data_IF_342242497834
#
_entry.id   IF_342242497834
#
_cell.length_a   1.000
_cell.length_b   1.000
_cell.length_c   1.000
_cell.angle_alpha   90.00
_cell.angle_beta   90.00
_cell.angle_gamma   90.00
#
_symmetry.space_group_name_H-M   'P 1'
#
loop_
_entity.id
_entity.type
_entity.pdbx_description
1 polymer ?
#
# COMPACT_ATOMS: atom_id res chain seq x y z
N UNK A 1 31.27 11.20 49.75
CA UNK A 1 31.66 10.79 51.76
C UNK A 1 33.01 10.15 51.59
N UNK A 2 34.07 10.51 52.20
CA UNK A 2 34.95 9.55 52.80
C UNK A 2 34.76 8.17 53.72
N UNK A 3 35.66 7.46 53.99
CA UNK A 3 36.99 7.44 54.07
C UNK A 3 36.93 5.42 53.62
N UNK A 4 37.79 4.94 52.67
CA UNK A 4 39.30 5.29 52.43
C UNK A 4 40.03 4.01 53.16
N UNK A 5 41.08 3.37 52.60
CA UNK A 5 42.32 2.81 52.90
C UNK A 5 43.53 2.22 52.36
N UNK A 6 44.32 2.87 52.20
CA UNK A 6 45.76 2.45 52.27
C UNK A 6 45.88 1.24 50.89
N UNK A 7 47.02 1.43 50.07
CA UNK A 7 48.77 2.17 50.44
C UNK A 7 49.80 1.34 50.65
N UNK A 8 50.22 1.36 49.53
CA UNK A 8 51.61 0.99 49.73
C UNK A 8 52.41 0.35 50.26
N UNK A 9 53.29 -0.81 50.86
CA UNK A 9 54.59 -0.97 51.30
C UNK A 9 55.57 -1.23 50.06
N UNK A 10 57.15 -1.07 50.28
CA UNK A 10 57.92 -1.76 49.43
C UNK A 10 59.25 -1.35 50.42
N UNK A 11 60.00 -2.26 50.99
CA UNK A 11 60.55 -2.27 51.65
C UNK A 11 61.80 -3.27 51.36
N UNK A 12 63.21 -2.87 51.06
CA UNK A 12 64.24 -3.71 50.86
C UNK A 12 65.15 -3.38 52.54
N UNK A 13 65.80 -4.22 52.88
CA UNK A 13 66.65 -4.08 53.99
C UNK A 13 66.88 -5.48 54.56
N UNK A 14 68.20 -6.32 54.12
CA UNK A 14 69.84 -6.03 55.07
C UNK A 14 69.34 -5.62 56.11
N UNK A 15 69.95 -6.67 56.93
CA UNK A 15 70.46 -6.16 57.97
C UNK A 15 71.87 -7.59 58.28
N UNK A 16 72.70 -7.44 58.62
CA UNK A 16 73.69 -7.81 59.10
C UNK A 16 73.39 -8.32 60.70
N UNK A 17 73.75 -8.83 61.52
CA UNK A 17 74.35 -8.89 62.81
C UNK A 17 75.15 -10.25 62.88
N UNK A 18 76.69 -9.95 63.19
CA UNK A 18 77.78 -10.87 63.19
C UNK A 18 77.82 -11.70 64.51
N UNK A 19 77.52 -12.98 64.72
CA UNK A 19 77.61 -13.52 66.07
C UNK A 19 78.93 -14.77 65.79
N UNK A 20 80.07 -14.40 66.29
CA UNK A 20 81.31 -14.97 66.61
C UNK A 20 81.29 -16.51 67.45
N UNK A 21 82.03 -17.77 67.29
CA UNK A 21 82.67 -18.35 68.20
C UNK A 21 82.26 -19.66 68.16
N UNK A 22 82.65 -20.82 68.08
CA UNK A 22 84.16 -20.93 67.41
C UNK A 22 84.83 -22.23 66.76
N UNK A 23 85.47 -22.26 66.21
CA UNK A 23 86.19 -23.37 65.64
C UNK A 23 85.90 -24.96 66.37
N UNK A 24 85.36 -26.13 66.65
CA UNK A 24 85.91 -27.24 67.09
C UNK A 24 85.87 -28.77 65.91
N UNK A 25 86.70 -29.00 65.54
CA UNK A 25 87.15 -29.84 64.71
C UNK A 25 86.22 -31.44 65.38
N UNK A 26 85.30 -31.81 64.89
CA UNK A 26 85.31 -33.22 65.01
C UNK A 26 84.88 -33.92 63.29
N UNK A 27 86.52 -34.45 62.99
CA UNK A 27 85.37 -35.25 61.76
C UNK A 27 84.90 -36.68 62.58
N UNK A 28 83.84 -36.45 62.30
CA UNK A 28 82.52 -37.59 61.94
C UNK A 28 82.70 -38.37 60.80
N UNK A 29 83.48 -39.31 60.65
CA UNK A 29 83.73 -39.97 59.06
C UNK A 29 81.96 -40.39 58.86
N UNK A 30 82.01 -39.99 58.01
CA UNK A 30 80.92 -40.66 56.94
C UNK A 30 81.07 -42.47 56.56
N UNK A 31 80.35 -43.07 57.47
CA UNK A 31 80.70 -44.45 57.55
C UNK A 31 80.36 -44.76 55.40
N UNK A 32 81.36 -44.71 54.75
CA UNK A 32 81.50 -44.97 53.39
C UNK A 32 80.94 -46.55 53.43
N UNK A 33 79.28 -47.05 52.81
CA UNK A 33 78.96 -47.95 52.05
C UNK A 33 79.80 -48.42 51.25
N UNK A 34 80.58 -49.52 51.12
CA UNK A 34 81.75 -49.76 50.05
C UNK A 34 80.68 -50.63 49.37
N UNK A 35 79.95 -50.24 48.13
CA UNK A 35 79.57 -50.99 47.41
C UNK A 35 80.28 -52.00 46.85
N UNK A 36 80.25 -53.46 46.98
CA UNK A 36 81.19 -54.30 46.74
C UNK A 36 80.93 -55.02 45.54
N UNK A 37 79.92 -54.82 44.73
CA UNK A 37 79.38 -55.20 43.62
C UNK A 37 79.59 -54.56 42.42
N UNK A 38 80.38 -54.87 41.33
CA UNK A 38 80.88 -54.56 40.40
C UNK A 38 79.22 -53.76 39.49
N UNK A 39 79.12 -52.69 39.53
CA UNK A 39 78.23 -51.65 38.41
C UNK A 39 78.41 -52.00 37.12
N UNK A 40 77.47 -53.11 36.57
CA UNK A 40 77.04 -53.50 35.10
C UNK A 40 75.99 -52.33 34.47
N UNK A 41 76.70 -50.96 34.28
CA UNK A 41 75.63 -49.62 33.84
C UNK A 41 74.82 -49.70 32.92
N UNK A 42 74.81 -51.03 31.52
CA UNK A 42 73.93 -50.99 30.67
C UNK A 42 73.91 -50.43 29.51
N UNK A 43 73.08 -49.91 28.84
CA UNK A 43 73.70 -48.99 27.65
C UNK A 43 72.57 -47.28 28.50
N UNK A 44 73.44 -46.28 27.54
CA UNK A 44 73.50 -44.93 27.72
C UNK A 44 71.36 -44.57 27.56
N UNK A 45 70.99 -43.93 28.60
CA UNK A 45 69.79 -43.94 28.36
C UNK A 45 69.76 -42.37 27.61
N UNK A 46 69.23 -41.57 26.63
CA UNK A 46 69.84 -40.99 26.13
C UNK A 46 68.75 -39.73 26.70
N UNK A 47 69.21 -38.30 26.68
CA UNK A 47 68.67 -37.25 27.13
C UNK A 47 66.95 -36.89 26.15
N UNK A 48 66.13 -36.44 26.93
CA UNK A 48 64.89 -36.45 26.68
C UNK A 48 64.84 -34.67 26.97
N UNK A 49 64.66 -34.10 26.04
CA UNK A 49 64.63 -32.37 26.13
C UNK A 49 63.27 -32.31 26.86
N UNK A 50 63.13 -30.99 27.62
CA UNK A 50 62.07 -30.36 28.14
C UNK A 50 60.85 -29.76 27.09
N UNK A 51 59.81 -29.71 27.51
CA UNK A 51 58.53 -29.11 26.21
C UNK A 51 58.08 -28.29 27.37
N UNK A 52 57.47 -27.16 26.94
CA UNK A 52 56.72 -25.96 27.51
C UNK A 52 56.27 -26.37 28.73
N UNK A 53 55.47 -27.58 29.25
CA UNK A 53 54.61 -28.15 29.69
C UNK A 53 54.79 -29.78 30.31
N UNK A 54 56.03 -29.96 30.16
CA UNK A 54 56.59 -31.14 30.51
C UNK A 54 57.97 -31.10 30.69
N UNK A 55 58.07 -32.03 32.36
CA UNK A 55 60.06 -31.72 32.41
C UNK A 55 60.20 -32.82 31.18
N UNK A 56 61.81 -32.68 31.34
CA UNK A 56 62.58 -33.33 30.30
C UNK A 56 63.26 -34.15 31.18
N UNK A 57 64.25 -35.01 30.95
CA UNK A 57 65.27 -36.25 31.36
C UNK A 57 66.37 -36.26 30.92
N UNK A 58 67.06 -36.00 32.60
CA UNK A 58 68.71 -35.76 31.81
C UNK A 58 69.25 -37.55 31.46
N UNK A 59 70.07 -37.37 30.13
CA UNK A 59 71.00 -38.71 29.50
C UNK A 59 71.71 -39.13 31.17
N UNK A 60 71.31 -40.81 31.10
CA UNK A 60 72.24 -41.31 32.06
C UNK A 60 72.04 -42.76 32.46
N UNK A 61 72.87 -44.12 32.54
CA UNK A 61 73.00 -44.97 32.96
C UNK A 61 71.92 -45.57 34.31
N UNK A 62 71.32 -46.75 34.12
CA UNK A 62 70.65 -47.27 34.98
C UNK A 62 71.32 -48.52 35.75
N UNK A 63 71.74 -48.85 36.77
CA UNK A 63 71.94 -50.20 37.45
C UNK A 63 70.93 -50.83 37.94
N UNK A 64 70.59 -52.16 37.20
CA UNK A 64 69.48 -53.08 37.40
C UNK A 64 69.88 -53.62 38.42
N UNK A 65 71.41 -54.10 39.28
CA UNK A 65 71.38 -54.72 40.57
C UNK A 65 71.05 -53.79 41.55
N UNK A 66 71.37 -52.11 41.49
CA UNK A 66 71.20 -51.19 43.10
C UNK A 66 70.20 -50.68 42.51
N UNK A 67 69.19 -50.67 41.04
CA UNK A 67 68.47 -49.49 41.12
C UNK A 67 68.50 -47.89 41.11
N UNK A 68 70.43 -47.68 41.39
CA UNK A 68 70.68 -46.10 41.13
C UNK A 68 71.02 -45.82 39.82
N UNK A 69 70.82 -44.34 39.50
CA UNK A 69 71.39 -43.79 38.29
C UNK A 69 72.70 -43.21 38.59
N UNK A 70 72.72 -43.21 37.22
CA UNK A 70 74.66 -42.37 36.78
C UNK A 70 74.51 -41.76 35.92
N UNK A 71 75.29 -40.34 36.22
CA UNK A 71 75.68 -39.58 34.71
C UNK A 71 76.63 -40.40 34.05
N UNK A 72 77.02 -39.12 33.12
CA UNK A 72 78.03 -40.17 31.76
C UNK A 72 79.65 -40.02 32.43
N UNK A 73 79.96 -39.43 33.52
CA UNK A 73 80.99 -39.34 34.21
C UNK A 73 81.17 -40.19 35.37
N UNK A 74 80.05 -41.23 35.46
CA UNK A 74 79.44 -42.51 36.19
C UNK A 74 79.56 -42.06 38.06
N UNK A 75 79.25 -40.61 37.94
CA UNK A 75 78.61 -40.13 39.21
C UNK A 75 77.07 -40.87 39.70
N UNK A 76 76.67 -40.77 40.71
CA UNK A 76 75.35 -41.60 41.49
C UNK A 76 74.67 -39.93 41.07
N UNK A 77 73.52 -39.99 40.32
CA UNK A 77 72.35 -38.46 40.22
C UNK A 77 71.59 -39.43 40.62
N UNK A 78 70.78 -38.61 41.47
CA UNK A 78 69.03 -38.69 42.10
C UNK A 78 67.88 -37.94 41.30
N UNK A 79 68.17 -36.80 40.88
CA UNK A 79 67.96 -35.91 40.23
C UNK A 79 67.50 -36.20 38.45
N UNK A 80 67.12 -36.35 38.00
CA UNK A 80 67.43 -36.75 36.32
C UNK A 80 66.13 -35.53 35.64
N UNK A 81 65.75 -34.93 36.38
CA UNK A 81 64.79 -33.33 35.89
C UNK A 81 65.17 -32.78 35.07
N UNK A 82 64.78 -32.12 33.81
CA UNK A 82 65.00 -30.90 33.32
C UNK A 82 63.27 -30.02 33.49
N UNK A 83 64.04 -29.14 33.77
CA UNK A 83 62.73 -28.78 34.64
C UNK A 83 61.95 -27.91 33.19
N UNK A 84 60.46 -27.55 33.10
CA UNK A 84 59.88 -27.53 31.87
C UNK A 84 60.41 -25.90 31.49
N UNK A 85 60.00 -25.84 30.15
CA UNK A 85 61.04 -24.62 29.48
C UNK A 85 59.87 -23.64 29.93
N UNK A 86 58.44 -23.54 30.17
CA UNK A 86 57.74 -22.72 30.25
C UNK A 86 57.16 -22.08 28.85
N UNK A 87 56.18 -21.09 29.02
CA UNK A 87 55.85 -20.39 27.93
C UNK A 87 56.27 -18.71 27.79
N UNK A 88 57.08 -18.62 26.46
CA UNK A 88 57.15 -17.89 26.04
C UNK A 88 56.25 -16.84 25.35
N UNK A 89 55.24 -16.05 26.18
CA UNK A 89 54.05 -15.46 25.11
C UNK A 89 54.14 -14.23 24.53
N UNK A 90 53.62 -14.50 23.64
CA UNK A 90 53.55 -12.97 22.97
C UNK A 90 51.38 -12.31 22.93
N UNK A 91 51.95 -11.24 23.29
CA UNK A 91 50.42 -10.85 23.43
C UNK A 91 49.82 -10.41 22.15
N UNK A 92 49.03 -10.88 21.85
CA UNK A 92 47.95 -10.58 20.99
C UNK A 92 46.49 -9.96 21.17
N UNK A 93 46.85 -8.01 20.43
CA UNK A 93 45.60 -7.04 21.10
C UNK A 93 44.01 -7.83 20.45
N UNK A 94 43.14 -7.02 21.33
CA UNK A 94 41.97 -6.89 20.94
C UNK A 94 41.80 -6.46 19.83
N UNK A 95 40.74 -6.44 19.02
CA UNK A 95 39.90 -6.74 17.32
C UNK A 95 38.47 -6.08 17.80
N UNK A 96 38.53 -4.49 18.15
CA UNK A 96 36.92 -4.42 18.25
C UNK A 96 36.05 -4.72 17.26
N UNK A 97 34.90 -5.44 18.21
CA UNK A 97 33.64 -5.48 17.00
C UNK A 97 33.01 -4.30 16.09
N UNK A 98 32.35 -4.81 15.43
CA UNK A 98 31.70 -3.66 14.21
C UNK A 98 30.08 -3.89 14.12
N UNK A 99 29.43 -3.31 13.75
CA UNK A 99 28.21 -3.80 12.83
C UNK A 99 28.16 -5.23 11.86
N UNK A 100 28.82 -5.35 11.14
CA UNK A 100 29.32 -6.37 10.28
C UNK A 100 30.20 -7.27 10.83
N UNK A 101 31.44 -6.91 11.52
CA UNK A 101 32.49 -8.26 11.64
C UNK A 101 32.36 -8.42 13.19
N UNK A 102 32.36 -9.53 13.99
CA UNK A 102 32.69 -10.15 15.21
C UNK A 102 34.20 -9.44 15.51
N UNK A 103 34.11 -9.09 16.74
CA UNK A 103 35.25 -8.97 17.20
C UNK A 103 35.83 -9.89 18.47
N UNK A 104 37.22 -9.58 18.80
CA UNK A 104 38.12 -10.65 19.14
C UNK A 104 38.87 -10.13 20.25
N UNK A 105 38.23 -10.94 21.62
CA UNK A 105 39.30 -10.21 23.09
C UNK A 105 40.92 -10.47 22.42
N UNK A 106 41.55 -9.75 23.54
CA UNK A 106 43.13 -9.85 23.52
C UNK A 106 43.17 -11.62 24.17
N UNK A 107 44.72 -12.15 23.93
CA UNK A 107 45.14 -13.04 24.53
C UNK A 107 46.25 -13.04 23.92
N UNK A 108 47.20 -14.65 24.50
CA UNK A 108 48.61 -14.62 24.32
C UNK A 108 48.44 -15.61 23.62
N UNK A 109 50.02 -15.81 22.96
CA UNK A 109 50.26 -16.87 22.11
C UNK A 109 51.57 -17.49 22.49
N UNK A 110 51.76 -18.35 22.96
CA UNK A 110 53.46 -19.19 23.36
C UNK A 110 53.70 -19.40 21.91
N UNK A 111 55.18 -18.06 21.60
CA UNK A 111 56.17 -18.76 20.87
C UNK A 111 55.93 -19.69 19.98
N UNK A 112 56.87 -20.85 20.81
CA UNK A 112 57.45 -22.06 20.77
C UNK A 112 55.97 -23.35 20.14
N UNK A 113 55.15 -23.55 21.13
CA UNK A 113 54.16 -24.70 20.99
C UNK A 113 52.55 -23.86 20.75
N UNK A 114 52.42 -22.96 20.06
CA UNK A 114 51.32 -22.31 19.54
C UNK A 114 50.30 -22.03 20.11
N UNK A 115 50.56 -23.06 21.63
CA UNK A 115 49.06 -22.72 22.31
C UNK A 115 48.54 -21.25 23.09
N UNK A 116 47.22 -21.33 23.40
CA UNK A 116 47.13 -19.93 23.86
C UNK A 116 46.25 -19.74 24.82
N UNK A 117 46.25 -18.44 25.78
CA UNK A 117 45.83 -18.83 27.23
C UNK A 117 45.09 -17.30 27.26
N UNK A 118 44.42 -17.12 28.40
CA UNK A 118 43.61 -16.35 28.62
C UNK A 118 44.43 -14.57 29.53
N UNK A 119 45.39 -15.46 29.86
CA UNK A 119 46.64 -14.25 30.90
C UNK A 119 47.66 -14.25 30.14
N UNK A 120 48.54 -13.47 30.70
CA UNK A 120 50.26 -13.41 30.38
C UNK A 120 51.30 -14.42 31.17
N UNK A 121 50.23 -14.98 32.14
CA UNK A 121 50.34 -16.04 33.44
C UNK A 121 51.51 -17.55 32.95
N UNK A 122 50.40 -17.60 31.50
CA UNK A 122 50.61 -19.33 31.16
C UNK A 122 50.59 -20.21 31.54
N UNK A 123 49.75 -20.66 32.73
CA UNK A 123 49.49 -21.65 33.34
C UNK A 123 48.11 -22.57 32.53
N UNK A 124 48.05 -23.64 32.60
CA UNK A 124 47.04 -24.68 32.32
C UNK A 124 45.41 -24.29 32.37
N UNK A 125 45.17 -23.38 33.51
CA UNK A 125 44.08 -22.93 33.87
C UNK A 125 43.55 -21.62 32.79
N UNK A 126 44.51 -20.86 32.32
CA UNK A 126 44.40 -19.83 31.52
C UNK A 126 44.11 -20.67 30.06
N UNK A 127 44.40 -21.71 29.82
CA UNK A 127 44.09 -22.43 28.55
C UNK A 127 43.18 -22.37 27.52
N UNK A 128 43.47 -21.59 26.87
CA UNK A 128 41.91 -21.36 25.53
C UNK A 128 42.25 -22.27 23.93
N UNK A 129 41.09 -22.95 23.72
CA UNK A 129 41.28 -23.27 22.31
C UNK A 129 41.08 -22.94 21.28
N UNK A 130 40.23 -21.55 21.72
CA UNK A 130 40.00 -20.62 20.45
C UNK A 130 40.27 -19.10 20.87
N UNK A 131 40.41 -17.91 20.04
CA UNK A 131 40.16 -16.66 20.44
C UNK A 131 38.76 -16.52 21.13
N UNK A 132 38.73 -15.58 22.37
CA UNK A 132 37.20 -15.44 22.73
C UNK A 132 36.26 -14.28 21.36
N UNK A 133 35.50 -14.79 20.93
CA UNK A 133 34.39 -13.40 20.29
C UNK A 133 33.87 -12.58 21.12
N UNK A 134 33.69 -11.54 20.16
CA UNK A 134 33.08 -10.26 20.58
C UNK A 134 31.65 -9.67 19.41
N UNK A 135 30.15 -10.03 20.27
CA UNK A 135 29.68 -9.75 19.35
C UNK A 135 29.39 -8.73 18.85
N UNK A 136 28.65 -9.02 17.47
CA UNK A 136 28.50 -7.72 16.41
C UNK A 136 28.02 -6.57 17.18
N UNK A 137 28.21 -5.34 17.05
CA UNK A 137 27.28 -4.05 17.55
C UNK A 137 26.16 -3.95 17.01
N UNK A 138 25.09 -3.42 17.71
CA UNK A 138 23.67 -3.21 16.63
C UNK A 138 23.65 -2.06 15.44
N UNK A 139 23.32 -2.45 14.91
CA UNK A 139 22.91 -1.11 13.57
C UNK A 139 22.28 0.12 14.09
N UNK A 140 23.13 0.92 13.74
CA UNK A 140 23.02 2.62 14.22
C UNK A 140 21.94 3.11 13.05
N UNK A 141 20.66 2.57 12.71
CA UNK A 141 19.80 2.89 11.92
C UNK A 141 18.96 4.33 11.84
N UNK A 142 18.58 4.56 10.47
CA UNK A 142 17.52 5.25 10.28
C UNK A 142 16.60 5.38 9.71
N UNK A 143 15.62 5.72 9.83
CA UNK A 143 14.53 5.05 9.12
C UNK A 143 14.00 6.04 8.31
N UNK A 144 13.82 5.61 6.68
CA UNK A 144 12.79 6.33 5.70
C UNK A 144 11.88 5.84 5.64
N UNK A 145 10.95 6.86 6.04
CA UNK A 145 9.68 6.19 5.52
C UNK A 145 8.56 6.24 4.53
N UNK A 146 7.98 5.19 4.12
CA UNK A 146 7.32 5.23 2.91
C UNK A 146 6.89 6.05 2.31
N UNK A 147 6.70 6.42 1.49
CA UNK A 147 6.45 7.29 -0.02
C UNK A 147 5.89 6.49 -0.81
N UNK A 148 4.34 6.89 -1.44
CA UNK A 148 3.24 6.52 -2.54
C UNK A 148 3.65 6.51 -3.58
N UNK A 149 3.49 5.96 -4.38
CA UNK A 149 4.21 6.06 -5.93
C UNK A 149 2.93 6.80 -6.49
N UNK A 150 3.25 7.50 -7.19
CA UNK A 150 2.73 8.38 -8.28
C UNK A 150 2.45 8.02 -9.56
N UNK A 151 1.29 8.69 -10.69
CA UNK A 151 1.38 8.50 -11.95
C UNK A 151 2.72 9.19 -12.74
N UNK A 152 3.64 9.94 -12.24
CA UNK A 152 4.92 10.35 -12.84
C UNK A 152 5.94 9.76 -12.11
N UNK A 153 6.03 10.08 -10.93
CA UNK A 153 6.82 9.98 -10.02
C UNK A 153 6.75 8.37 -9.25
N UNK A 154 7.94 7.78 -9.13
CA UNK A 154 7.73 6.87 -7.97
C UNK A 154 8.12 7.00 -6.74
N UNK A 155 7.47 5.80 -5.71
CA UNK A 155 7.33 5.67 -4.14
C UNK A 155 8.52 5.10 -3.81
N UNK A 156 8.51 4.88 -2.42
CA UNK A 156 9.22 3.69 -1.72
C UNK A 156 8.64 3.18 -0.36
N UNK A 157 8.55 1.99 -0.29
CA UNK A 157 8.73 1.02 0.50
C UNK A 157 9.33 1.48 1.87
N UNK A 158 8.69 1.38 3.04
CA UNK A 158 9.48 1.95 4.48
C UNK A 158 10.81 1.04 4.60
N UNK A 159 11.99 1.45 4.62
CA UNK A 159 13.06 0.86 5.01
C UNK A 159 14.68 1.99 5.85
N UNK A 160 15.44 1.14 6.53
CA UNK A 160 16.37 1.61 7.73
C UNK A 160 16.99 1.60 7.08
N UNK A 161 17.95 2.54 7.17
CA UNK A 161 20.29 2.98 6.72
C UNK A 161 20.88 2.94 8.06
N UNK A 162 21.67 1.44 7.83
CA UNK A 162 22.62 1.97 8.89
C UNK A 162 23.62 3.00 8.81
N UNK A 163 23.61 4.07 9.51
CA UNK A 163 24.93 5.50 9.37
C UNK A 163 26.48 4.85 9.36
N UNK A 164 26.83 3.55 9.68
CA UNK A 164 28.15 3.06 10.14
C UNK A 164 28.47 2.20 8.78
N UNK A 165 27.75 1.17 8.20
CA UNK A 165 27.95 0.53 7.39
C UNK A 165 27.64 0.87 5.99
N UNK A 166 26.36 1.75 5.72
CA UNK A 166 25.47 1.94 4.62
C UNK A 166 23.89 0.89 4.23
N UNK A 167 24.15 -0.58 4.90
CA UNK A 167 23.66 -1.27 4.91
C UNK A 167 22.17 -0.78 4.99
N UNK A 168 21.23 -1.52 4.05
CA UNK A 168 19.74 -1.20 4.34
C UNK A 168 18.86 -2.77 4.95
N UNK A 169 18.15 -1.97 5.97
CA UNK A 169 17.06 -3.47 6.32
C UNK A 169 15.67 -3.16 5.83
N UNK A 170 14.83 -3.72 6.09
CA UNK A 170 13.26 -3.80 6.19
C UNK A 170 12.31 -3.43 7.44
N UNK A 171 13.73 -3.91 8.91
CA UNK A 171 13.47 -3.41 10.04
C UNK A 171 13.95 -2.93 10.92
N UNK A 172 13.75 -2.47 11.83
CA UNK A 172 14.28 -1.56 13.04
C UNK A 172 15.34 -2.00 13.90
N UNK A 173 15.37 -3.24 13.50
CA UNK A 173 16.65 -3.81 14.57
C UNK A 173 17.54 -4.17 13.51
N UNK A 174 17.49 -4.54 12.41
CA UNK A 174 18.99 -4.28 11.59
C UNK A 174 18.82 -5.45 11.29
N UNK A 175 17.94 -7.03 11.52
CA UNK A 175 18.20 -8.20 11.13
C UNK A 175 18.11 -8.75 9.77
N UNK A 176 17.23 -7.79 8.70
CA UNK A 176 16.30 -8.06 7.31
C UNK A 176 17.21 -7.39 6.39
N UNK A 177 18.38 -7.66 5.78
CA UNK A 177 19.00 -7.14 5.16
C UNK A 177 18.26 -6.96 4.01
N UNK A 178 18.11 -5.77 2.89
CA UNK A 178 17.70 -5.61 1.76
C UNK A 178 18.78 -5.45 0.60
N UNK A 179 18.46 -5.73 -0.03
CA UNK A 179 19.26 -5.15 -1.62
C UNK A 179 18.87 -3.54 -2.13
N UNK A 180 20.06 -3.00 -2.58
CA UNK A 180 19.83 -1.59 -3.09
C UNK A 180 18.93 -1.54 -3.64
N UNK A 181 17.77 -0.14 -3.80
CA UNK A 181 16.57 0.24 -4.12
C UNK A 181 15.85 -0.85 -4.69
N UNK A 182 15.92 -1.85 -3.56
CA UNK A 182 14.58 -2.99 -3.67
C UNK A 182 13.35 -2.08 -2.65
N UNK A 183 13.39 -1.35 -2.32
CA UNK A 183 12.33 -0.12 -1.50
C UNK A 183 11.51 0.65 -3.05
N UNK A 184 12.23 0.63 -4.09
CA UNK A 184 11.15 1.50 -4.63
C UNK A 184 9.97 0.69 -5.33
N UNK A 185 9.05 1.58 -5.68
CA UNK A 185 7.65 1.45 -6.06
C UNK A 185 7.82 2.42 -6.97
N UNK A 186 7.76 1.32 -8.46
CA UNK A 186 7.65 2.28 -9.03
C UNK A 186 6.44 3.07 -9.56
N UNK A 187 6.65 4.27 -10.64
CA UNK A 187 5.69 4.92 -10.76
C UNK A 187 4.47 4.08 -11.84
N UNK A 188 2.92 4.47 -11.33
CA UNK A 188 1.98 3.57 -11.96
C UNK A 188 1.51 4.09 -13.49
N UNK A 189 2.70 4.86 -14.10
CA UNK A 189 2.05 5.37 -15.93
C UNK A 189 1.43 6.41 -15.41
N UNK A 190 1.26 7.60 -16.44
CA UNK A 190 1.14 8.76 -17.06
C UNK A 190 0.17 8.54 -18.67
N UNK A 191 -0.60 7.38 -18.43
CA UNK A 191 -1.79 7.68 -19.57
C UNK A 191 -2.65 7.81 -20.19
N UNK A 192 -3.12 8.62 -21.34
CA UNK A 192 -3.94 9.35 -21.25
C UNK A 192 -5.04 8.83 -21.83
N UNK A 193 -6.30 8.20 -21.17
CA UNK A 193 -7.44 6.97 -21.66
C UNK A 193 -8.91 8.05 -21.80
N UNK A 194 -9.66 7.54 -22.47
CA UNK A 194 -11.23 7.60 -23.14
C UNK A 194 -11.98 7.14 -22.15
N UNK A 195 -11.98 7.42 -21.18
CA UNK A 195 -13.19 6.61 -19.88
C UNK A 195 -14.63 7.37 -19.68
N UNK A 196 -15.54 6.58 -19.24
CA UNK A 196 -17.05 7.16 -19.21
C UNK A 196 -16.97 7.26 -17.50
N UNK A 197 -16.64 8.88 -17.28
CA UNK A 197 -16.64 9.39 -15.93
C UNK A 197 -18.01 9.36 -15.15
N UNK A 198 -19.47 9.48 -15.88
CA UNK A 198 -20.71 9.29 -15.75
C UNK A 198 -21.56 8.81 -16.70
N UNK A 199 -21.93 8.00 -16.27
CA UNK A 199 -23.61 7.11 -17.16
C UNK A 199 -24.28 8.24 -17.52
N UNK A 200 -25.03 7.94 -18.08
CA UNK A 200 -26.38 8.53 -19.05
C UNK A 200 -27.78 7.96 -18.24
N UNK A 201 -28.39 9.07 -17.64
CA UNK A 201 -30.05 8.45 -17.45
C UNK A 201 -30.75 9.04 -18.44
N UNK A 202 -32.04 8.29 -17.75
CA UNK A 202 -33.07 8.78 -18.62
C UNK A 202 -33.17 10.07 -19.29
N UNK A 203 -32.90 10.90 -17.90
CA UNK A 203 -33.05 12.54 -17.63
C UNK A 203 -31.94 13.35 -17.41
N UNK A 204 -30.94 12.87 -16.98
CA UNK A 204 -30.00 13.64 -17.11
C UNK A 204 -28.72 13.19 -18.03
N UNK A 205 -27.73 13.87 -18.61
CA UNK A 205 -26.84 14.00 -19.20
C UNK A 205 -25.78 12.72 -18.83
N UNK A 206 -24.59 11.95 -19.86
CA UNK A 206 -23.41 12.22 -18.92
C UNK A 206 -22.07 12.89 -19.28
N UNK A 207 -21.17 11.78 -18.76
CA UNK A 207 -19.68 12.03 -19.55
C UNK A 207 -18.72 11.36 -19.61
N UNK A 208 -18.31 11.50 -21.04
CA UNK A 208 -16.87 10.82 -21.22
C UNK A 208 -15.69 11.89 -20.93
N UNK A 209 -14.58 11.17 -20.11
CA UNK A 209 -13.51 11.82 -19.93
C UNK A 209 -12.39 11.48 -20.78
N UNK A 210 -11.69 11.98 -20.90
CA UNK A 210 -10.13 11.86 -22.09
C UNK A 210 -8.99 12.44 -20.99
N UNK A 211 -8.55 12.03 -20.23
CA UNK A 211 -7.30 12.00 -19.33
C UNK A 211 -7.09 11.04 -18.05
N UNK A 212 -5.74 11.33 -17.44
CA UNK A 212 -5.36 10.12 -16.47
C UNK A 212 -6.20 9.24 -15.38
N UNK A 213 -6.21 8.06 -15.82
CA UNK A 213 -7.13 7.80 -14.24
C UNK A 213 -6.43 7.08 -13.14
N UNK A 214 -5.40 7.85 -13.36
CA UNK A 214 -4.66 7.59 -11.92
C UNK A 214 -4.16 8.84 -10.91
N UNK A 215 -4.31 10.22 -11.69
CA UNK A 215 -3.96 11.41 -10.69
C UNK A 215 -5.43 12.11 -10.95
N UNK A 216 -6.46 11.78 -12.04
CA UNK A 216 -7.81 12.54 -11.98
C UNK A 216 -7.51 13.53 -13.36
N UNK A 217 -6.19 13.99 -13.64
CA UNK A 217 -6.26 14.70 -14.94
C UNK A 217 -6.82 14.69 -16.24
N UNK A 218 -7.91 15.78 -15.95
CA UNK A 218 -8.60 15.74 -17.51
C UNK A 218 -8.22 16.84 -18.57
N UNK A 219 -7.93 16.35 -19.78
CA UNK A 219 -7.52 16.99 -20.89
C UNK A 219 -8.85 17.38 -21.66
N UNK A 220 -10.00 16.10 -21.72
CA UNK A 220 -11.22 16.75 -22.55
C UNK A 220 -12.71 16.22 -21.88
N UNK A 221 -13.52 16.88 -21.56
CA UNK A 221 -14.77 16.43 -21.56
C UNK A 221 -15.70 16.60 -22.47
N UNK A 222 -16.36 15.07 -22.83
CA UNK A 222 -17.32 15.06 -24.02
C UNK A 222 -18.95 14.89 -23.44
N UNK A 223 -20.39 15.10 -23.98
CA UNK A 223 -20.96 14.97 -23.55
C UNK A 223 -21.65 13.81 -23.92
N UNK A 224 -22.47 12.64 -22.90
CA UNK A 224 -23.44 12.13 -23.74
C UNK A 224 -24.68 12.03 -23.39
N UNK A 225 -25.70 11.84 -24.46
CA UNK A 225 -26.78 12.49 -24.03
C UNK A 225 -27.72 11.56 -23.33
N UNK A 226 -28.64 11.85 -22.34
CA UNK A 226 -29.79 11.18 -21.73
C UNK A 226 -30.72 10.49 -22.69
N UNK A 227 -30.46 9.33 -21.90
CA UNK A 227 -31.18 8.20 -22.78
C UNK A 227 -32.98 8.45 -23.04
N UNK A 228 -33.46 9.54 -22.85
CA UNK A 228 -35.06 10.32 -22.97
C UNK A 228 -34.98 11.17 -23.67
N UNK A 229 -35.42 11.70 -24.89
CA UNK A 229 -35.66 12.76 -24.88
C UNK A 229 -37.49 13.18 -25.19
N UNK A 230 -37.97 13.62 -24.67
CA UNK A 230 -39.38 14.79 -24.79
C UNK A 230 -39.45 15.71 -25.99
N UNK A 231 -40.29 15.72 -26.90
CA UNK A 231 -40.20 16.92 -28.03
C UNK A 231 -42.15 17.01 -27.78
N UNK A 232 -42.02 18.22 -28.02
CA UNK A 232 -43.36 18.80 -28.54
C UNK A 232 -43.81 19.04 -30.09
N UNK A 233 -44.79 18.59 -30.50
CA UNK A 233 -45.12 18.36 -31.93
C UNK A 233 -45.22 20.00 -32.35
N UNK A 234 -44.70 20.60 -33.83
CA UNK A 234 -44.02 21.74 -33.92
C UNK A 234 -42.92 22.32 -33.42
N UNK A 235 -42.24 22.00 -32.28
CA UNK A 235 -41.28 22.20 -31.77
C UNK A 235 -39.62 21.88 -31.69
N UNK A 236 -38.71 22.20 -31.72
CA UNK A 236 -36.96 21.42 -31.29
C UNK A 236 -36.75 21.69 -30.27
N UNK A 237 -35.89 20.61 -30.14
CA UNK A 237 -34.72 20.70 -29.31
C UNK A 237 -33.35 20.22 -29.14
N UNK A 238 -32.63 20.18 -28.58
CA UNK A 238 -31.19 19.78 -28.55
C UNK A 238 -31.02 18.18 -28.07
N UNK A 239 -30.53 17.02 -28.30
CA UNK A 239 -30.02 15.69 -27.77
C UNK A 239 -28.85 16.00 -27.06
N UNK A 240 -28.22 16.89 -26.81
CA UNK A 240 -27.34 17.23 -25.96
C UNK A 240 -27.17 18.83 -25.55
N UNK A 241 -26.51 19.00 -24.59
CA UNK A 241 -25.97 20.35 -24.26
C UNK A 241 -24.72 20.96 -25.24
N UNK A 242 -24.00 20.11 -25.28
CA UNK A 242 -22.52 20.45 -26.36
C UNK A 242 -23.00 19.56 -26.72
N UNK A 243 -22.43 19.63 -28.29
CA UNK A 243 -22.22 18.44 -29.47
C UNK A 243 -21.04 18.67 -29.99
N UNK A 244 -19.68 18.79 -29.09
CA UNK A 244 -18.43 19.10 -29.55
C UNK A 244 -18.34 17.36 -29.41
N UNK A 245 -17.40 16.66 -30.44
CA UNK A 245 -17.06 15.45 -30.35
C UNK A 245 -18.35 14.77 -31.04
N UNK A 246 -19.48 15.17 -31.15
CA UNK A 246 -20.29 14.24 -30.87
C UNK A 246 -21.40 14.05 -32.66
N UNK A 247 -21.58 12.67 -33.17
CA UNK A 247 -22.45 13.01 -34.30
C UNK A 247 -23.57 12.29 -33.85
N UNK A 248 -24.51 12.89 -35.26
CA UNK A 248 -26.00 12.39 -34.93
C UNK A 248 -26.72 11.88 -35.93
N UNK A 249 -27.43 10.68 -35.95
CA UNK A 249 -27.87 10.17 -36.73
C UNK A 249 -29.28 9.90 -36.79
N UNK A 250 -30.62 9.80 -37.54
CA UNK A 250 -31.32 8.95 -37.38
C UNK A 250 -31.32 7.73 -37.29
N UNK A 251 -31.70 6.72 -36.83
CA UNK A 251 -31.99 5.12 -36.82
C UNK A 251 -32.77 5.15 -37.57
N UNK A 252 -33.24 4.49 -38.71
CA UNK A 252 -33.47 3.93 -40.39
C UNK A 252 -34.68 5.28 -40.76
N UNK A 253 -33.78 6.28 -41.37
CA UNK A 253 -34.59 7.62 -41.67
C UNK A 253 -35.67 7.40 -42.84
N UNK A 254 -35.69 6.65 -43.28
CA UNK A 254 -37.29 6.74 -44.65
C UNK A 254 -38.24 6.02 -43.72
N UNK A 255 -38.12 5.35 -42.42
CA UNK A 255 -38.92 5.02 -41.31
C UNK A 255 -39.84 5.97 -39.97
N UNK A 256 -38.81 7.03 -39.90
CA UNK A 256 -38.53 7.91 -39.16
C UNK A 256 -38.68 9.40 -39.45
N UNK A 257 -38.23 9.85 -40.14
CA UNK A 257 -37.67 11.38 -40.61
C UNK A 257 -39.42 11.98 -41.47
N UNK A 258 -40.10 11.36 -41.45
CA UNK A 258 -41.88 11.78 -41.67
C UNK A 258 -42.04 12.49 -40.15
N UNK A 259 -41.39 12.15 -38.94
CA UNK A 259 -41.79 13.09 -37.78
C UNK A 259 -40.76 14.25 -37.27
N UNK A 260 -39.37 13.94 -37.74
CA UNK A 260 -38.66 15.03 -37.25
C UNK A 260 -37.63 15.10 -38.12
N UNK A 261 -37.14 15.95 -38.15
CA UNK A 261 -35.56 16.44 -38.99
C UNK A 261 -34.32 16.44 -37.46
N UNK A 262 -33.78 15.39 -37.86
CA UNK A 262 -32.07 15.94 -36.76
C UNK A 262 -30.83 16.72 -37.63
N UNK A 263 -30.86 17.36 -36.98
CA UNK A 263 -29.32 18.39 -37.91
C UNK A 263 -28.18 17.72 -37.25
N UNK A 264 -27.56 16.90 -38.35
CA UNK A 264 -26.40 15.91 -37.86
C UNK A 264 -24.82 16.79 -37.53
N UNK A 265 -25.31 17.95 -37.81
CA UNK A 265 -23.77 18.55 -36.88
C UNK A 265 -24.20 19.27 -35.52
N UNK A 266 -25.26 20.12 -35.55
CA UNK A 266 -25.85 20.71 -34.32
C UNK A 266 -26.80 19.90 -32.88
N UNK A 267 -27.02 18.66 -33.62
CA UNK A 267 -27.97 17.37 -32.70
C UNK A 267 -29.58 18.39 -32.53
N UNK A 268 -29.65 19.42 -33.01
CA UNK A 268 -31.14 19.94 -33.30
C UNK A 268 -32.16 19.36 -33.73
N UNK A 269 -33.25 18.29 -32.73
CA UNK A 269 -34.01 17.85 -33.29
C UNK A 269 -35.45 18.68 -33.77
N UNK A 270 -36.06 18.65 -34.83
CA UNK A 270 -36.77 19.68 -35.31
C UNK A 270 -38.05 18.76 -35.60
N UNK A 271 -39.56 18.69 -34.67
CA UNK A 271 -40.28 17.92 -35.06
C UNK A 271 -41.58 18.38 -35.89
N UNK A 272 -41.78 18.08 -37.24
CA UNK A 272 -42.81 18.44 -38.26
C UNK A 272 -44.23 18.78 -37.55
N UNK A 273 -45.38 20.17 -37.99
CA UNK A 273 -46.37 20.03 -37.46
C UNK A 273 -47.57 19.50 -38.38
N UNK A 274 -47.00 18.00 -38.19
CA UNK A 274 -48.44 16.58 -38.84
C UNK A 274 -49.08 16.46 -37.56
N UNK A 275 -50.24 16.78 -38.02
CA UNK A 275 -51.03 15.93 -36.79
C UNK A 275 -51.80 14.29 -37.34
N UNK A 276 -51.76 14.41 -39.20
CA UNK A 276 -52.28 13.31 -39.26
C UNK A 276 -51.76 11.53 -39.18
N UNK A 277 -50.73 11.77 -39.48
CA UNK A 277 -50.00 10.61 -39.20
C UNK A 277 -49.68 9.99 -37.98
N UNK A 278 -50.19 9.15 -37.49
CA UNK A 278 -49.94 8.31 -36.00
C UNK A 278 -48.44 8.34 -35.44
N UNK A 279 -48.55 9.31 -34.41
CA UNK A 279 -47.01 9.30 -33.62
C UNK A 279 -46.89 7.79 -32.77
N UNK A 280 -45.31 7.50 -33.05
CA UNK A 280 -45.29 6.13 -32.80
C UNK A 280 -44.84 6.86 -30.91
N UNK A 281 -44.49 5.69 -30.20
CA UNK A 281 -44.83 6.36 -28.35
C UNK A 281 -43.44 6.06 -28.23
N UNK A 282 -42.57 5.75 -29.30
CA UNK A 282 -41.01 5.48 -28.85
C UNK A 282 -39.90 5.27 -30.46
N UNK A 283 -39.25 6.65 -30.54
CA UNK A 283 -38.49 6.78 -31.77
C UNK A 283 -36.90 6.95 -31.64
N UNK A 284 -35.97 5.53 -31.96
CA UNK A 284 -34.69 5.81 -31.53
C UNK A 284 -33.93 6.85 -32.55
N UNK A 285 -33.07 7.53 -31.92
CA UNK A 285 -31.61 8.36 -32.17
C UNK A 285 -30.72 7.98 -32.04
N UNK A 286 -29.39 7.52 -32.91
CA UNK A 286 -28.13 7.48 -32.52
C UNK A 286 -27.22 8.55 -32.33
N UNK A 287 -26.60 8.60 -31.67
CA UNK A 287 -25.49 9.50 -30.94
C UNK A 287 -24.45 8.83 -30.51
N UNK A 288 -23.08 9.45 -31.97
CA UNK A 288 -22.05 8.44 -31.39
C UNK A 288 -21.11 9.42 -30.96
N UNK A 289 -20.36 9.33 -29.70
CA UNK A 289 -19.83 10.17 -28.59
C UNK A 289 -18.08 9.63 -28.67
N UNK A 290 -17.09 9.44 -28.53
CA UNK A 290 -15.47 8.98 -28.27
C UNK A 290 -15.67 7.70 -29.12
N UNK A 291 -16.38 7.49 -30.45
CA UNK A 291 -16.14 6.50 -31.20
C UNK A 291 -17.41 5.14 -30.28
N UNK A 292 -18.13 5.58 -29.11
CA UNK A 292 -19.42 4.89 -28.68
C UNK A 292 -20.76 4.98 -29.09
N UNK A 293 -21.57 4.54 -29.32
CA UNK A 293 -22.96 4.90 -29.78
C UNK A 293 -23.42 4.32 -28.53
N UNK A 294 -24.28 5.95 -28.66
CA UNK A 294 -25.56 5.75 -27.78
C UNK A 294 -26.92 5.99 -28.39
N UNK A 295 -27.72 5.34 -28.14
CA UNK A 295 -29.22 5.56 -28.32
C UNK A 295 -30.33 6.48 -27.62
N UNK A 296 -30.73 7.16 -28.26
CA UNK A 296 -31.76 8.08 -27.24
C UNK A 296 -33.35 8.18 -27.91
N UNK A 297 -33.89 7.71 -27.23
CA UNK A 297 -35.29 7.12 -27.03
C UNK A 297 -36.11 8.48 -27.05
N UNK A 298 -36.61 9.05 -28.32
CA UNK A 298 -37.06 10.64 -28.20
C UNK A 298 -39.11 9.96 -28.09
N UNK A 299 -39.71 10.85 -27.52
CA UNK A 299 -41.07 10.75 -27.15
C UNK A 299 -41.72 11.82 -27.95
N UNK A 300 -42.72 12.38 -28.89
CA UNK A 300 -43.23 13.01 -29.46
C UNK A 300 -44.67 13.46 -28.39
N UNK A 301 -44.61 14.41 -27.77
CA UNK A 301 -46.13 14.81 -27.27
C UNK A 301 -47.13 16.07 -27.86
N UNK A 302 -48.04 15.84 -28.33
CA UNK A 302 -48.86 16.67 -28.70
C UNK A 302 -49.22 17.81 -27.57
N UNK A 303 -49.06 19.49 -27.44
CA UNK A 303 -49.35 19.79 -26.51
C UNK A 303 -50.47 20.20 -26.08
N UNK A 304 -50.90 20.15 -24.98
CA UNK A 304 -51.88 19.96 -24.04
C UNK A 304 -53.00 21.12 -24.84
N UNK A 305 -54.29 21.17 -24.47
CA UNK A 305 -54.99 22.50 -25.41
C UNK A 305 -55.08 23.87 -24.66
N UNK A 306 -55.02 24.92 -25.14
CA UNK A 306 -55.12 25.91 -24.72
C UNK A 306 -56.92 26.41 -24.71
N UNK A 307 -57.43 26.23 -23.25
CA UNK A 307 -58.90 26.34 -22.66
C UNK A 307 -58.47 27.64 -21.84
N UNK A 308 -59.71 28.22 -21.69
CA UNK A 308 -60.10 29.40 -20.87
C UNK A 308 -61.26 28.75 -20.68
N UNK A 309 -61.75 28.90 -19.14
CA UNK A 309 -62.52 28.74 -18.26
C UNK A 309 -63.19 30.07 -17.71
N UNK A 310 -64.38 30.32 -17.58
CA UNK A 310 -65.07 31.40 -17.01
C UNK A 310 -66.22 30.94 -16.20
N UNK A 311 -66.43 31.34 -14.31
CA UNK A 311 -67.63 31.37 -13.59
C UNK A 311 -68.44 31.76 -13.43
N UNK A 312 -69.26 32.17 -13.88
CA UNK A 312 -70.60 32.90 -13.29
C UNK A 312 -71.61 32.19 -12.31
N UNK A 313 -72.24 33.17 -11.42
CA UNK A 313 -73.56 32.59 -10.64
C UNK A 313 -74.94 32.78 -11.57
N UNK A 314 -75.52 32.08 -11.90
CA UNK A 314 -76.93 32.15 -12.38
C UNK A 314 -77.66 31.09 -11.82
N UNK A 315 -78.94 31.84 -11.16
CA UNK A 315 -79.90 31.55 -9.99
C UNK A 315 -79.05 30.56 -9.53
N UNK A 316 -79.78 29.27 -9.04
CA UNK A 316 -79.23 28.25 -8.01
C UNK A 316 -78.09 27.32 -8.46
N UNK A 317 -77.81 27.71 -9.79
CA UNK A 317 -76.62 27.22 -10.68
C UNK A 317 -75.31 28.17 -11.11
N UNK A 318 -74.13 27.53 -11.22
CA UNK A 318 -73.25 28.24 -11.96
C UNK A 318 -72.56 27.70 -13.46
N UNK A 319 -73.08 28.97 -13.98
CA UNK A 319 -72.37 28.89 -15.79
C UNK A 319 -70.96 28.85 -15.63
N UNK A 320 -70.51 27.78 -16.48
CA UNK A 320 -69.03 27.63 -16.86
C UNK A 320 -69.16 27.75 -18.59
N UNK A 321 -68.66 28.90 -18.51
CA UNK A 321 -68.20 29.06 -20.43
C UNK A 321 -66.82 28.58 -20.55
N UNK A 322 -67.12 28.46 -22.14
CA UNK A 322 -64.92 27.75 -22.49
C UNK A 322 -64.92 28.50 -24.08
N UNK A 323 -63.85 28.98 -23.96
CA UNK A 323 -63.16 29.44 -24.73
C UNK A 323 -61.67 28.99 -25.25
N UNK A 324 -62.11 28.59 -26.88
CA UNK A 324 -60.81 28.29 -27.25
C UNK A 324 -60.81 27.80 -28.73
N UNK A 325 -59.64 27.63 -29.49
CA UNK A 325 -59.27 26.99 -30.67
C UNK A 325 -58.44 26.78 -30.96
N UNK A 326 -58.67 25.24 -30.93
CA UNK A 326 -57.89 23.99 -31.39
C UNK A 326 -57.45 24.02 -32.91
N UNK A 327 -56.41 24.49 -33.49
CA UNK A 327 -56.56 24.83 -35.01
C UNK A 327 -56.02 23.28 -34.87
N UNK A 328 -56.82 22.40 -36.28
CA UNK A 328 -55.98 21.21 -36.27
C UNK A 328 -56.61 20.08 -35.97
N UNK A 329 -57.26 19.85 -34.67
CA UNK A 329 -58.11 19.00 -33.72
C UNK A 329 -59.39 18.82 -34.59
N UNK A 330 -59.38 17.31 -34.58
CA UNK A 330 -61.44 17.39 -35.21
C UNK A 330 -62.39 17.05 -34.06
N UNK A 331 -62.07 16.85 -33.17
CA UNK A 331 -62.51 17.02 -31.74
C UNK A 331 -61.83 17.38 -29.94
N UNK A 332 -62.42 17.92 -29.74
CA UNK A 332 -62.16 17.77 -27.90
C UNK A 332 -62.92 17.07 -27.05
N UNK A 333 -62.31 16.77 -25.83
CA UNK A 333 -63.16 16.03 -24.85
C UNK A 333 -63.17 16.95 -23.19
N UNK A 334 -64.13 17.62 -22.93
CA UNK A 334 -64.30 17.57 -21.61
C UNK A 334 -64.76 17.15 -20.70
N UNK A 335 -63.90 16.97 -19.47
CA UNK A 335 -64.58 15.67 -18.41
C UNK A 335 -64.54 16.72 -16.92
N UNK A 336 -65.48 16.88 -16.03
CA UNK A 336 -65.77 17.79 -14.69
C UNK A 336 -65.08 16.12 -13.80
N UNK A 337 -64.88 16.35 -12.76
CA UNK A 337 -64.67 15.76 -11.27
C UNK A 337 -65.79 15.47 -10.55
N UNK A 338 -66.97 15.34 -11.78
CA UNK A 338 -68.22 15.56 -11.20
C UNK A 338 -69.11 14.29 -11.57
N UNK A 339 -69.80 13.25 -11.36
CA UNK A 339 -70.89 12.65 -12.18
C UNK A 339 -72.16 13.41 -12.15
N UNK A 340 -72.38 13.48 -13.68
CA UNK A 340 -73.30 14.05 -14.33
C UNK A 340 -73.10 13.40 -15.86
N UNK A 341 -74.26 14.12 -16.88
CA UNK A 341 -74.31 13.33 -18.11
C UNK A 341 -73.35 13.90 -18.89
N UNK A 342 -72.27 13.10 -19.02
CA UNK A 342 -71.39 13.03 -20.20
C UNK A 342 -71.80 13.45 -21.59
N UNK A 343 -72.88 13.16 -21.92
CA UNK A 343 -73.73 13.19 -23.31
C UNK A 343 -73.74 14.56 -23.73
N UNK A 344 -74.52 15.57 -22.39
CA UNK A 344 -74.60 16.63 -22.69
C UNK A 344 -72.93 17.47 -22.94
N UNK A 345 -71.84 17.14 -22.34
CA UNK A 345 -70.35 17.91 -22.63
C UNK A 345 -70.17 17.50 -24.02
N UNK A 346 -70.45 16.27 -24.24
CA UNK A 346 -70.04 15.98 -25.65
C UNK A 346 -70.89 15.95 -26.68
N UNK A 347 -72.26 16.60 -26.51
CA UNK A 347 -73.02 17.64 -27.43
C UNK A 347 -72.54 19.41 -27.75
N UNK A 348 -72.10 20.04 -26.21
CA UNK A 348 -71.92 21.15 -26.89
C UNK A 348 -70.62 21.51 -26.71
N UNK A 349 -69.20 20.76 -26.31
CA UNK A 349 -67.96 20.95 -26.21
C UNK A 349 -67.06 19.88 -26.26
N UNK A 350 -67.67 19.01 -27.60
CA UNK A 350 -67.17 18.58 -28.93
C UNK A 350 -65.77 18.99 -29.81
N UNK A 351 -66.75 20.03 -30.27
CA UNK A 351 -66.12 20.92 -31.58
C UNK A 351 -64.75 21.56 -30.87
N UNK A 352 -63.85 21.54 -31.93
CA UNK A 352 -62.39 22.31 -31.89
C UNK A 352 -62.29 23.61 -31.79
N UNK A 353 -63.23 24.28 -31.92
CA UNK A 353 -63.60 25.73 -32.18
C UNK A 353 -64.79 25.88 -30.88
N UNK A 354 -64.31 26.43 -29.88
CA UNK A 354 -65.73 27.51 -29.19
C UNK A 354 -66.97 28.44 -30.12
N UNK A 355 -68.12 28.15 -29.76
CA UNK A 355 -69.48 28.32 -30.11
C UNK A 355 -69.77 29.52 -28.70
N UNK A 356 -71.14 29.99 -29.51
CA UNK A 356 -72.30 30.33 -28.36
C UNK A 356 -72.26 29.35 -27.52
N UNK A 357 -72.67 28.56 -27.79
CA UNK A 357 -73.53 27.16 -26.85
C UNK A 357 -72.54 26.72 -26.05
N UNK A 358 -71.08 27.32 -26.21
CA UNK A 358 -69.73 26.54 -25.48
C UNK A 358 -70.02 26.73 -24.02
N UNK A 359 -70.63 26.60 -23.51
CA UNK A 359 -71.73 26.08 -22.13
C UNK A 359 -71.66 25.35 -21.23
N UNK A 360 -71.72 25.13 -19.82
CA UNK A 360 -72.34 24.14 -19.13
C UNK A 360 -73.06 24.62 -17.58
N UNK A 361 -73.89 24.02 -16.97
CA UNK A 361 -74.57 24.49 -15.77
C UNK A 361 -74.23 23.69 -14.61
N UNK A 362 -73.46 23.65 -13.61
CA UNK A 362 -73.43 22.78 -12.43
C UNK A 362 -74.33 23.27 -11.26
N UNK A 363 -74.80 22.42 -10.82
CA UNK A 363 -74.55 22.99 -8.77
C UNK A 363 -73.47 22.61 -8.25
N UNK A 364 -72.94 22.88 -7.50
CA UNK A 364 -71.54 22.77 -6.68
C UNK A 364 -72.07 21.92 -5.22
N UNK A 365 -73.16 21.94 -4.82
CA UNK A 365 -73.56 21.14 -3.72
C UNK A 365 -72.39 21.31 -2.40
N UNK A 366 -72.11 20.08 -2.34
CA UNK A 366 -70.77 20.40 -1.26
C UNK A 366 -69.15 20.23 -1.76
N UNK A 367 -69.19 20.37 -2.64
CA UNK A 367 -67.87 20.80 -4.01
C UNK A 367 -67.52 22.10 -3.89
N UNK A 368 -66.55 22.60 -3.21
CA UNK A 368 -66.00 24.27 -3.52
C UNK A 368 -65.67 24.57 -4.92
N UNK A 369 -64.93 23.58 -5.67
CA UNK A 369 -64.53 23.95 -7.25
C UNK A 369 -64.01 22.62 -8.00
N UNK A 370 -64.71 22.78 -9.26
CA UNK A 370 -64.85 21.80 -10.21
C UNK A 370 -63.34 21.79 -11.02
N UNK A 371 -62.95 20.23 -10.87
CA UNK A 371 -61.87 19.92 -11.87
C UNK A 371 -62.16 19.48 -13.50
N UNK A 372 -61.34 20.72 -14.55
CA UNK A 372 -61.94 19.62 -15.84
C UNK A 372 -60.72 19.09 -16.24
N UNK A 373 -60.96 18.30 -16.81
CA UNK A 373 -59.78 17.39 -17.97
C UNK A 373 -60.42 17.66 -19.00
N UNK A 374 -59.44 18.01 -19.46
CA UNK A 374 -59.87 18.42 -21.27
C UNK A 374 -58.62 18.07 -22.19
N UNK A 375 -58.81 16.66 -23.05
CA UNK A 375 -57.67 16.08 -23.81
C UNK A 375 -58.34 16.76 -25.66
N UNK A 376 -57.38 16.91 -26.57
CA UNK A 376 -57.80 17.16 -28.16
C UNK A 376 -57.29 15.88 -28.74
N UNK A 377 -58.12 15.61 -29.98
CA UNK A 377 -57.94 14.26 -30.81
C UNK A 377 -57.31 14.78 -32.09
N UNK A 378 -56.81 14.11 -32.78
CA UNK A 378 -56.00 14.50 -34.17
C UNK A 378 -56.21 13.10 -34.57
N UNK A 379 -56.97 12.66 -35.35
CA UNK A 379 -57.15 11.77 -36.44
C UNK A 379 -56.76 10.65 -34.75
N UNK A 380 -55.83 9.56 -35.29
CA UNK A 380 -55.24 8.44 -34.46
C UNK A 380 -54.52 9.15 -33.15
N UNK A 381 -53.95 10.07 -32.93
CA UNK A 381 -53.49 10.68 -31.95
C UNK A 381 -54.35 11.48 -30.78
N UNK A 382 -53.72 11.64 -29.69
CA UNK A 382 -54.43 12.60 -28.65
C UNK A 382 -53.33 13.36 -28.23
N UNK A 383 -53.86 14.34 -27.53
CA UNK A 383 -52.84 15.46 -27.16
C UNK A 383 -52.52 15.27 -25.54
N UNK A 384 -51.35 16.20 -24.74
CA UNK A 384 -51.26 15.46 -23.21
C UNK A 384 -52.75 16.36 -22.66
N UNK A 385 -53.16 16.12 -21.75
CA UNK A 385 -54.44 16.51 -20.76
C UNK A 385 -54.31 17.65 -20.05
N UNK A 386 -55.41 18.61 -20.59
CA UNK A 386 -54.87 20.14 -19.82
C UNK A 386 -56.27 19.94 -18.30
N UNK A 387 -55.59 20.01 -17.17
CA UNK A 387 -56.51 20.32 -16.17
C UNK A 387 -56.74 21.37 -15.40
N UNK A 388 -57.80 22.07 -15.34
CA UNK A 388 -58.40 23.53 -14.96
C UNK A 388 -59.41 23.38 -13.80
N UNK A 389 -59.08 24.39 -12.51
CA UNK A 389 -59.62 24.23 -11.60
C UNK A 389 -60.53 25.35 -11.46
N UNK A 390 -62.01 25.64 -11.26
CA UNK A 390 -62.98 26.73 -11.53
C UNK A 390 -63.70 26.64 -10.19
#
# INVERSE_FOLDING_TARGET
>A
MSIGKKLIAYVMSVVMVVGMIPMSAVAAEAEGDIDTHIHSYGGLIPEKAATCDKPGEKAHYHCSACGKNFDADKNEITDLTIAATGHGLTAIQEIPATCTVEGQKAYWQCNSCKQMFGSAIGMDADKISAPIKISKLNHKLSKTPAKPATCTASGNKEYYTCGTCHAHFADNGGRTGIAQNSWIVNAKGHSIASRVDKKPTDKKEGCIVKGCGVCGYVEERLVIPKKKLTLNLGKSAKLVSNARGCTFTLANAKKYGKYFKVDEKTGKVTTKKDYSTKIKKSIPIKVTVGGQTYTVTAKIKIPAPSVKITRKKAGDRYRYTFKYNIRGADKIKIRPNLKGDMKILDKYLSQPKSNADSYVYFRLGKTKKIKFKIVAYYGKNVSETQVITK
#
